data_IF_156722999983
#
_entry.id   IF_156722999983
#
_cell.length_a   1.000
_cell.length_b   1.000
_cell.length_c   1.000
_cell.angle_alpha   90.00
_cell.angle_beta   90.00
_cell.angle_gamma   90.00
#
_symmetry.space_group_name_H-M   'P 1'
#
loop_
_entity.id
_entity.type
_entity.pdbx_description
1 polymer ?
#
# COMPACT_ATOMS: atom_id res chain seq x y z
N UNK A 1 -12.74 -10.14 3.22
CA UNK A 1 -13.82 -8.77 3.46
C UNK A 1 -14.15 -8.34 2.21
N UNK A 2 -15.26 -8.49 1.75
CA UNK A 2 -15.53 -7.74 0.61
C UNK A 2 -15.28 -6.10 0.13
N UNK A 3 -14.25 -5.40 -0.31
CA UNK A 3 -13.11 -4.03 -0.16
C UNK A 3 -14.10 -3.93 -1.49
N UNK A 4 -14.56 -4.10 -2.46
CA UNK A 4 -14.83 -4.00 -3.81
C UNK A 4 -15.86 -2.51 -3.90
N UNK A 5 -16.69 -2.74 -2.79
CA UNK A 5 -17.49 -1.00 -2.88
C UNK A 5 -17.24 -0.18 -1.48
N UNK A 6 -16.23 -0.49 -0.94
CA UNK A 6 -16.19 0.56 0.08
C UNK A 6 -15.58 1.83 -0.75
N UNK A 7 -17.07 2.79 -0.24
CA UNK A 7 -16.52 4.29 -0.56
C UNK A 7 -15.96 5.17 0.58
N UNK A 8 -14.67 5.15 0.66
CA UNK A 8 -13.58 5.70 1.56
C UNK A 8 -13.40 7.18 1.10
N UNK A 9 -14.36 7.85 1.06
CA UNK A 9 -13.77 9.97 0.45
C UNK A 9 -12.84 9.73 2.03
N UNK A 10 -13.36 9.34 3.18
CA UNK A 10 -12.94 9.85 4.44
C UNK A 10 -11.81 9.08 5.11
N UNK A 11 -11.35 8.12 4.63
CA UNK A 11 -10.30 7.17 5.20
C UNK A 11 -9.12 6.94 3.94
N UNK A 12 -8.50 7.28 4.30
CA UNK A 12 -6.91 6.81 3.89
C UNK A 12 -6.31 5.36 4.09
N UNK A 13 -6.16 4.12 3.06
CA UNK A 13 -6.31 3.45 2.81
C UNK A 13 -4.46 2.72 2.91
N UNK A 14 -3.81 2.22 4.00
CA UNK A 14 -2.46 2.45 3.56
C UNK A 14 -2.37 0.63 3.13
N UNK A 15 -2.57 0.35 2.16
CA UNK A 15 -1.61 -1.22 1.53
C UNK A 15 -0.31 -2.04 1.37
N UNK A 16 0.14 -2.58 2.22
CA UNK A 16 1.62 -3.02 2.56
C UNK A 16 1.48 -4.25 1.74
N UNK A 17 2.75 -4.21 0.45
CA UNK A 17 3.20 -5.49 -0.21
C UNK A 17 1.53 -6.48 -0.99
N UNK A 18 1.82 -7.57 -1.71
CA UNK A 18 0.77 -7.82 -2.57
C UNK A 18 -0.39 -7.88 -2.29
N UNK A 19 -1.42 -7.08 -3.11
CA UNK A 19 -2.61 -7.17 -2.83
C UNK A 19 -3.24 -8.13 -3.68
N UNK A 20 -4.33 -8.84 -3.62
CA UNK A 20 -4.70 -10.33 -4.45
C UNK A 20 -5.79 -9.20 -5.19
N UNK A 21 -5.70 -9.69 -6.64
CA UNK A 21 -6.51 -9.39 -7.48
C UNK A 21 -7.57 -9.75 -7.69
N UNK A 22 -8.88 -9.25 -7.22
CA UNK A 22 -10.51 -9.29 -6.88
C UNK A 22 -11.02 -8.78 -6.07
N UNK A 23 -10.48 -7.44 -5.71
CA UNK A 23 -11.40 -6.93 -5.08
C UNK A 23 -11.54 -5.18 -5.25
N UNK A 24 -12.26 -5.29 -6.19
CA UNK A 24 -12.38 -3.69 -7.38
C UNK A 24 -11.57 -2.56 -6.82
N UNK A 25 -12.10 -1.43 -8.20
CA UNK A 25 -11.40 -0.28 -7.65
C UNK A 25 -11.22 0.39 -6.52
N UNK A 26 -9.95 0.18 -5.09
CA UNK A 26 -9.87 0.81 -3.81
C UNK A 26 -9.73 2.05 -4.23
N UNK A 27 -10.84 3.03 -3.59
CA UNK A 27 -10.67 4.39 -3.83
C UNK A 27 -9.55 4.44 -2.68
N UNK A 28 -9.21 5.66 -2.72
CA UNK A 28 -8.40 6.83 -1.50
C UNK A 28 -7.49 5.69 -0.78
N UNK A 29 -6.42 4.46 -1.82
CA UNK A 29 -5.43 3.57 -1.09
C UNK A 29 -4.27 4.32 -1.48
N UNK A 30 -3.31 3.90 -0.72
CA UNK A 30 -1.76 4.15 -0.85
C UNK A 30 -1.02 2.66 -1.04
N UNK A 31 -0.89 1.90 -2.11
CA UNK A 31 -0.03 1.37 -2.51
C UNK A 31 1.28 1.28 -2.11
N UNK A 32 2.25 0.74 -1.37
CA UNK A 32 3.25 0.39 -1.01
C UNK A 32 4.12 -0.35 -1.28
N UNK A 33 5.05 -0.84 -1.97
CA UNK A 33 5.86 -1.80 -2.51
C UNK A 33 6.79 -1.39 -2.05
N UNK A 34 7.84 -3.02 -1.31
CA UNK A 34 9.50 -3.30 -1.11
C UNK A 34 10.28 -3.59 -2.71
N UNK A 35 11.13 -2.70 -2.96
CA UNK A 35 11.96 -3.23 -3.80
C UNK A 35 12.22 -4.73 -3.68
N UNK A 36 12.66 -5.16 -2.76
CA UNK A 36 13.07 -6.67 -2.43
C UNK A 36 11.74 -7.58 -2.09
N UNK A 37 10.42 -7.34 -2.44
CA UNK A 37 9.46 -8.21 -1.65
C UNK A 37 9.19 -8.10 -3.14
N UNK A 38 9.69 -9.77 -3.39
CA UNK A 38 9.39 -10.37 -4.60
C UNK A 38 7.92 -11.30 -4.45
N UNK A 39 6.99 -11.11 -3.57
CA UNK A 39 6.07 -11.77 -3.64
C UNK A 39 4.84 -10.41 -4.07
N UNK A 40 5.61 -9.31 -4.05
CA UNK A 40 4.76 -7.72 -4.12
C UNK A 40 5.04 -8.00 -5.66
N UNK A 41 5.97 -8.41 -6.45
CA UNK A 41 6.17 -8.01 -7.82
C UNK A 41 5.77 -9.16 -8.48
N UNK A 42 5.78 -10.80 -7.94
CA UNK A 42 4.96 -11.41 -8.56
C UNK A 42 3.37 -11.47 -8.80
N UNK A 43 2.83 -11.21 -7.79
CA UNK A 43 1.87 -11.55 -7.48
C UNK A 43 0.50 -10.52 -7.36
N UNK A 44 1.14 -9.30 -7.28
CA UNK A 44 0.46 -7.96 -7.20
C UNK A 44 0.43 -7.51 -8.33
N UNK A 45 -1.15 -7.49 -9.03
CA UNK A 45 -1.19 -6.66 -10.22
C UNK A 45 -1.60 -5.20 -10.17
N UNK A 46 -1.89 -4.69 -9.17
CA UNK A 46 -2.12 -3.30 -8.36
C UNK A 46 -1.44 -2.01 -8.71
N UNK A 47 -1.31 -0.80 -8.94
CA UNK A 47 -0.73 0.23 -9.33
C UNK A 47 0.20 0.19 -8.30
N UNK A 48 1.57 0.84 -8.32
CA UNK A 48 2.49 0.98 -7.21
C UNK A 48 2.20 1.95 -6.87
N UNK A 49 1.97 3.22 -6.03
CA UNK A 49 2.13 4.57 -5.36
C UNK A 49 3.31 4.74 -4.99
N UNK A 50 3.77 4.04 -4.17
CA UNK A 50 5.39 4.25 -3.23
C UNK A 50 6.30 2.98 -3.30
N UNK A 51 7.62 3.31 -3.02
CA UNK A 51 8.23 2.00 -3.17
C UNK A 51 9.18 2.64 -2.30
N UNK A 52 9.36 1.27 -1.11
CA UNK A 52 10.62 1.33 -0.13
C UNK A 52 11.40 0.25 -0.63
N UNK A 53 12.56 0.59 0.39
CA UNK A 53 13.42 -0.61 0.29
C UNK A 53 13.94 -1.27 1.16
N UNK A 54 12.87 -2.32 1.49
CA UNK A 54 12.51 -3.19 2.33
C UNK A 54 11.75 -4.76 1.31
N UNK A 55 12.24 -6.10 2.38
CA UNK A 55 12.03 -7.33 1.96
C UNK A 55 10.22 -7.45 2.36
N UNK A 56 9.21 -8.58 2.21
CA UNK A 56 7.97 -8.83 2.49
C UNK A 56 8.26 -8.70 3.89
N UNK A 57 8.31 -9.49 4.74
CA UNK A 57 8.70 -9.27 6.28
C UNK A 57 8.55 -7.88 7.10
N UNK A 58 9.75 -6.64 6.49
CA UNK A 58 10.20 -5.78 6.53
C UNK A 58 8.97 -4.09 6.51
N UNK A 59 8.29 -4.47 6.08
CA UNK A 59 7.45 -3.60 6.15
C UNK A 59 7.22 -2.05 7.31
N UNK A 60 6.40 -3.11 8.51
CA UNK A 60 6.58 -2.09 9.67
C UNK A 60 7.93 -1.94 10.40
N UNK A 61 8.98 -2.35 9.67
CA UNK A 61 10.47 -1.73 10.57
C UNK A 61 10.89 -0.59 9.51
N UNK A 62 10.78 -0.82 8.65
CA UNK A 62 11.19 0.13 7.40
C UNK A 62 10.76 1.44 8.10
N UNK A 63 11.79 2.91 8.04
CA UNK A 63 11.47 4.17 8.57
C UNK A 63 10.89 4.53 7.53
N UNK A 64 11.01 4.74 6.54
CA UNK A 64 10.45 5.14 5.43
C UNK A 64 8.79 4.72 4.66
N UNK A 65 8.31 3.63 5.44
CA UNK A 65 6.94 2.94 5.32
C UNK A 65 6.41 4.14 6.25
N UNK A 66 6.72 4.15 7.44
CA UNK A 66 6.10 5.18 8.48
C UNK A 66 6.45 6.53 8.17
N UNK A 67 7.92 7.49 7.71
CA UNK A 67 7.65 8.62 7.37
C UNK A 67 6.40 8.85 5.83
N UNK A 68 6.49 7.54 5.36
CA UNK A 68 5.30 8.07 4.44
C UNK A 68 3.93 8.31 4.94
N UNK A 69 3.37 7.03 5.90
CA UNK A 69 2.33 7.34 6.20
C UNK A 69 2.01 8.64 7.31
N UNK A 70 3.24 9.29 7.76
CA UNK A 70 3.14 10.64 8.63
C UNK A 70 2.79 11.68 7.83
N UNK A 71 3.54 11.61 6.44
CA UNK A 71 2.99 12.81 5.39
C UNK A 71 1.87 12.85 5.21
N UNK A 72 1.22 11.74 4.79
CA UNK A 72 0.01 11.60 4.73
C UNK A 72 -1.01 12.17 5.76
N UNK A 73 -0.77 11.81 7.08
CA UNK A 73 -1.52 12.27 8.16
C UNK A 73 -0.95 13.97 8.36
N UNK A 74 -0.32 14.19 7.79
CA UNK A 74 -0.13 16.13 7.61
C UNK A 74 -0.57 16.59 6.72
N UNK A 75 -1.08 16.02 5.37
CA UNK A 75 -1.61 15.98 4.51
C UNK A 75 -0.69 17.31 3.28
N UNK A 76 0.57 16.42 3.45
CA UNK A 76 1.76 16.75 2.87
C UNK A 76 2.17 16.20 1.27
N UNK A 77 0.67 15.12 0.63
CA UNK A 77 0.83 14.35 -0.36
C UNK A 77 0.32 15.03 -1.60
#
# INVERSE_FOLDING_TARGET
MDLANYNNENITMFALGPVAKGYGNLKNTVVIKGSLDIYSWLLDFHKTDRIVNCGHLEYFKDRKVKEIIYEYLQGKN
#
